data_IF_451533137849
#
_entry.id   IF_451533137849
#
_cell.length_a   1.000
_cell.length_b   1.000
_cell.length_c   1.000
_cell.angle_alpha   90.00
_cell.angle_beta   90.00
_cell.angle_gamma   90.00
#
_symmetry.space_group_name_H-M   'P 1'
#
loop_
_entity.id
_entity.type
_entity.pdbx_description
1 polymer ?
#
# COMPACT_ATOMS: atom_id res chain seq x y z
N UNK A 1 3.91 -1.15 -27.42
CA UNK A 1 4.25 -0.93 -25.81
C UNK A 1 3.28 -1.49 -25.19
N UNK A 2 3.13 -2.13 -23.89
CA UNK A 2 2.62 -2.05 -23.26
C UNK A 2 2.48 -1.44 -21.78
N UNK A 3 1.34 -0.79 -21.11
CA UNK A 3 1.88 -0.11 -19.92
C UNK A 3 0.92 -0.94 -18.49
N UNK A 4 2.00 -1.17 -17.45
CA UNK A 4 1.43 -1.44 -16.51
C UNK A 4 1.05 -0.90 -15.53
N UNK A 5 0.30 -1.16 -13.82
CA UNK A 5 0.53 -0.98 -12.83
C UNK A 5 0.85 -1.63 -12.33
N UNK A 6 1.85 -1.28 -11.14
CA UNK A 6 2.66 -2.09 -10.10
C UNK A 6 2.26 -1.29 -8.91
N UNK A 7 2.24 -2.25 -7.50
CA UNK A 7 2.42 -2.35 -6.50
C UNK A 7 3.37 -3.04 -6.33
N UNK A 8 5.01 -2.72 -5.70
CA UNK A 8 5.50 -3.24 -4.94
C UNK A 8 5.83 -2.83 -3.36
N UNK A 9 5.88 -4.06 -2.75
CA UNK A 9 5.91 -3.86 -0.83
C UNK A 9 7.19 -4.65 -0.51
N UNK A 10 8.22 -3.41 -0.32
CA UNK A 10 9.25 -3.97 0.37
C UNK A 10 9.54 -4.54 1.54
N UNK A 11 8.47 -3.83 2.21
CA UNK A 11 9.22 -3.75 4.16
C UNK A 11 7.74 -3.99 4.49
N UNK A 12 7.46 -5.05 5.72
CA UNK A 12 6.30 -4.84 6.39
C UNK A 12 6.37 -5.29 7.92
N UNK A 13 5.86 -4.38 8.94
CA UNK A 13 6.14 -4.95 10.36
C UNK A 13 4.89 -4.76 10.71
N UNK A 14 4.27 -6.02 11.46
CA UNK A 14 2.51 -6.25 11.62
C UNK A 14 2.53 -6.48 10.30
N UNK A 15 0.56 -6.14 10.15
CA UNK A 15 -0.06 -6.29 8.55
C UNK A 15 -0.50 -5.28 8.19
N UNK A 16 0.00 -5.51 6.34
CA UNK A 16 -0.70 -4.65 5.79
C UNK A 16 -1.27 -5.53 4.87
N UNK A 17 -3.00 -4.72 4.82
CA UNK A 17 -3.72 -5.46 3.82
C UNK A 17 -4.01 -4.29 2.80
N UNK A 18 -3.78 -4.57 1.20
CA UNK A 18 -4.29 -3.87 0.64
C UNK A 18 -5.83 -3.65 -0.60
N UNK A 19 -6.50 -2.83 -0.39
CA UNK A 19 -7.46 -2.62 -1.27
C UNK A 19 -7.69 -1.30 -2.30
N UNK A 20 -8.62 -2.50 -3.25
CA UNK A 20 -8.65 -1.23 -4.58
C UNK A 20 -10.49 -1.46 -4.33
N UNK A 21 -11.31 -0.82 -4.72
CA UNK A 21 -12.75 -0.55 -4.55
C UNK A 21 -13.18 -1.29 -3.75
N UNK A 22 -12.26 -1.32 -2.31
CA UNK A 22 -12.88 -2.33 -1.27
C UNK A 22 -12.66 -3.57 -1.32
N UNK A 23 -12.13 -4.28 -2.95
CA UNK A 23 -11.88 -5.57 -2.90
C UNK A 23 -9.85 -5.84 -2.31
N UNK A 24 -10.20 -6.97 -1.46
CA UNK A 24 -8.70 -6.96 -1.14
C UNK A 24 -7.93 -7.55 -2.04
N UNK A 25 -6.66 -7.13 -2.39
CA UNK A 25 -6.22 -7.35 -3.41
C UNK A 25 -4.41 -7.99 -3.40
N UNK A 26 -4.72 -7.61 -1.58
CA UNK A 26 -3.52 -8.35 -0.98
C UNK A 26 -2.86 -8.03 0.24
N UNK A 27 -3.07 -9.41 1.06
CA UNK A 27 -2.80 -9.64 2.70
C UNK A 27 -1.39 -9.83 3.06
N UNK A 28 -0.58 -9.31 3.73
CA UNK A 28 1.06 -9.75 3.90
C UNK A 28 0.59 -10.85 5.09
N UNK A 29 -0.79 -11.11 5.54
CA UNK A 29 -0.71 -11.55 6.93
C UNK A 29 0.32 -10.80 8.38
N UNK A 30 0.36 -11.81 8.86
CA UNK A 30 1.20 -11.28 10.53
C UNK A 30 2.73 -11.30 10.14
N UNK A 31 3.77 -9.85 9.62
CA UNK A 31 5.20 -10.22 9.99
C UNK A 31 5.76 -9.35 11.02
N UNK A 32 6.56 -10.34 11.13
CA UNK A 32 7.49 -8.87 12.62
C UNK A 32 8.84 -9.14 12.04
N UNK A 33 9.58 -7.97 12.49
CA UNK A 33 11.05 -7.80 12.90
C UNK A 33 11.33 -7.18 11.10
N UNK A 34 10.03 -6.49 10.72
CA UNK A 34 10.33 -6.04 9.48
C UNK A 34 11.53 -6.24 8.21
N UNK A 35 11.24 -7.65 7.99
CA UNK A 35 11.90 -8.06 6.93
C UNK A 35 11.50 -7.46 5.43
N UNK A 36 12.95 -7.66 4.78
CA UNK A 36 12.55 -7.37 3.34
C UNK A 36 12.03 -8.57 2.96
N UNK A 37 10.93 -8.04 1.85
CA UNK A 37 9.85 -8.84 1.52
C UNK A 37 9.97 -8.85 -0.27
N UNK A 38 9.81 -7.74 -0.78
CA UNK A 38 10.00 -7.37 -1.92
C UNK A 38 8.88 -8.13 -3.33
N UNK A 39 7.90 -7.95 -2.54
CA UNK A 39 6.68 -8.77 -3.43
C UNK A 39 6.10 -7.59 -4.19
N UNK A 40 5.56 -8.22 -5.82
CA UNK A 40 4.91 -7.17 -6.99
C UNK A 40 3.47 -7.76 -7.10
N UNK A 41 2.41 -6.80 -7.09
CA UNK A 41 1.34 -7.17 -7.24
C UNK A 41 0.88 -6.12 -8.47
N UNK A 42 0.63 -6.70 -9.38
CA UNK A 42 0.07 -6.61 -10.87
C UNK A 42 -1.74 -5.79 -10.07
N UNK A 43 -1.82 -4.28 -10.56
CA UNK A 43 -3.25 -3.72 -10.58
C UNK A 43 -3.51 -3.34 -11.82
N UNK A 44 -3.12 -3.84 -12.90
CA UNK A 44 -3.80 -3.14 -13.90
C UNK A 44 -4.73 -3.44 -14.28
N UNK A 45 -5.53 -4.97 -14.36
CA UNK A 45 -6.75 -5.36 -14.81
C UNK A 45 -7.76 -4.59 -13.40
N UNK A 46 -7.73 -4.52 -12.68
CA UNK A 46 -8.29 -4.21 -11.36
C UNK A 46 -8.59 -2.57 -11.98
N UNK A 47 -7.48 -1.67 -12.29
CA UNK A 47 -7.76 -0.66 -12.75
C UNK A 47 -8.51 -0.38 -14.01
N UNK A 48 -8.41 -1.24 -15.15
CA UNK A 48 -9.06 -1.14 -15.84
C UNK A 48 -10.67 -1.71 -16.29
N UNK A 49 -10.74 -2.75 -15.18
CA UNK A 49 -12.28 -2.59 -14.71
C UNK A 49 -13.03 -1.57 -14.02
N UNK A 50 -12.54 -0.69 -13.94
CA UNK A 50 -13.02 0.46 -13.50
C UNK A 50 -12.33 2.14 -13.92
N UNK A 51 -12.01 1.96 -15.42
CA UNK A 51 -11.55 2.75 -16.50
C UNK A 51 -12.21 3.79 -16.49
N UNK A 52 -13.62 4.44 -16.23
CA UNK A 52 -14.73 5.00 -16.56
C UNK A 52 -15.14 6.20 -14.66
N UNK A 53 -14.18 5.33 -13.63
CA UNK A 53 -14.94 5.70 -12.70
C UNK A 53 -13.35 6.40 -11.83
N UNK A 54 -13.92 6.77 -10.64
CA UNK A 54 -12.24 7.10 -9.47
C UNK A 54 -12.44 5.78 -8.75
N UNK A 55 -11.12 5.78 -8.39
CA UNK A 55 -10.63 4.15 -7.90
C UNK A 55 -10.32 4.38 -6.20
N UNK A 56 -10.44 3.82 -5.36
CA UNK A 56 -9.91 4.19 -3.92
C UNK A 56 -8.56 2.74 -4.26
N UNK A 57 -7.93 3.35 -3.74
CA UNK A 57 -6.68 2.29 -3.42
C UNK A 57 -6.15 2.83 -1.94
N UNK A 58 -6.21 1.52 -0.99
CA UNK A 58 -5.69 1.64 0.62
C UNK A 58 -4.66 1.41 0.54
N UNK A 59 -3.96 1.27 1.42
CA UNK A 59 -2.91 0.77 2.46
C UNK A 59 -3.57 0.61 3.59
N UNK A 60 -4.02 -0.23 4.10
CA UNK A 60 -4.48 -0.45 5.59
C UNK A 60 -3.71 -1.56 6.24
N UNK A 61 -2.74 -0.45 7.27
CA UNK A 61 -1.92 -1.06 8.23
C UNK A 61 -2.73 -1.79 9.75
N UNK A 62 -2.76 -2.97 10.28
CA UNK A 62 -3.34 -3.21 11.58
C UNK A 62 -1.94 -3.48 12.14
N UNK A 63 -2.01 -3.19 13.80
CA UNK A 63 -1.34 -3.70 14.65
C UNK A 63 -1.97 -5.02 15.33
N UNK A 64 -1.99 -6.03 14.80
CA UNK A 64 -2.61 -7.20 15.25
C UNK A 64 -2.02 -7.85 16.68
N UNK A 65 -0.92 -7.70 16.66
CA UNK A 65 -0.19 -7.97 17.42
C UNK A 65 0.10 -7.83 19.29
N UNK A 66 -0.12 -6.60 18.68
CA UNK A 66 -0.53 -5.70 20.15
C UNK A 66 -1.29 -6.20 21.38
N UNK A 67 -0.96 -5.98 22.37
CA UNK A 67 -1.29 -6.67 23.66
C UNK A 67 -1.22 -5.71 24.81
N UNK A 68 -2.65 -4.74 25.17
CA UNK A 68 -2.03 -3.74 26.07
C UNK A 68 -2.01 -4.22 27.75
N UNK A 69 -1.36 -5.31 28.07
CA UNK A 69 -1.13 -5.77 28.81
C UNK A 69 -0.19 -4.78 29.89
N UNK A 70 -0.30 -3.89 30.91
CA UNK A 70 0.40 -3.03 31.41
C UNK A 70 1.53 -2.67 31.84
N UNK A 71 2.41 -4.19 32.47
CA UNK A 71 2.93 -4.53 33.07
C UNK A 71 4.96 -3.98 32.41
N UNK A 72 4.35 -3.38 30.82
CA UNK A 72 6.28 -3.30 30.30
C UNK A 72 5.32 -2.18 29.21
N UNK A 73 6.42 -1.24 28.75
CA UNK A 73 6.36 -0.42 27.64
C UNK A 73 6.66 -1.27 26.56
N UNK A 74 5.84 -2.00 26.17
CA UNK A 74 6.11 -2.47 24.72
C UNK A 74 6.15 -1.69 23.34
N UNK A 75 7.54 -1.43 22.91
CA UNK A 75 7.67 -0.33 21.41
C UNK A 75 7.02 -1.81 20.94
N UNK A 76 5.76 -1.15 20.14
CA UNK A 76 5.03 -1.54 18.89
C UNK A 76 5.75 -0.67 17.84
N UNK A 77 7.04 -1.62 17.19
CA UNK A 77 7.48 -0.90 15.79
C UNK A 77 6.49 -1.24 14.50
N UNK A 78 5.88 -0.06 14.06
CA UNK A 78 4.95 -0.29 13.08
C UNK A 78 6.32 0.17 11.39
N UNK A 79 6.06 -0.68 10.36
CA UNK A 79 6.58 0.09 9.43
C UNK A 79 5.81 -0.77 7.99
N UNK A 80 5.79 0.04 6.76
CA UNK A 80 5.64 -0.13 5.74
C UNK A 80 5.92 0.61 4.65
N UNK A 81 6.60 -0.26 3.88
CA UNK A 81 7.19 0.36 2.46
C UNK A 81 6.58 -0.09 1.56
N UNK A 82 6.47 0.46 0.99
CA UNK A 82 5.70 0.01 -0.55
C UNK A 82 5.93 1.48 -1.51
N UNK A 83 5.85 0.95 -2.93
CA UNK A 83 5.52 1.65 -4.15
C UNK A 83 4.45 1.72 -5.17
N UNK A 84 4.11 2.42 -5.68
CA UNK A 84 3.12 2.47 -6.67
C UNK A 84 3.48 3.17 -8.02
N UNK A 85 3.75 2.28 -8.96
CA UNK A 85 4.18 3.10 -10.02
C UNK A 85 3.75 2.13 -11.52
N UNK A 86 4.32 2.91 -12.12
CA UNK A 86 3.74 2.36 -13.83
C UNK A 86 5.20 1.98 -14.32
N UNK A 87 4.72 0.95 -15.18
CA UNK A 87 6.05 -0.05 -16.19
C UNK A 87 5.84 -0.05 -17.53
N UNK A 88 6.88 0.64 -18.41
CA UNK A 88 6.44 0.40 -19.53
C UNK A 88 7.36 -0.98 -20.12
N UNK A 89 6.57 -1.27 -20.98
CA UNK A 89 7.42 -2.82 -21.58
C UNK A 89 7.26 -2.43 -23.05
N UNK A 90 8.48 -3.07 -24.30
CA UNK A 90 8.30 -2.95 -26.11
C UNK A 90 7.45 -4.56 -25.42
N UNK A 91 6.98 -4.44 -27.35
CA UNK A 91 6.54 -5.70 -27.93
C UNK A 91 7.57 -7.01 -27.46
N UNK A 92 8.43 -7.18 -27.21
CA UNK A 92 9.77 -7.97 -26.54
C UNK A 92 9.26 -8.15 -25.22
N UNK A 93 8.75 -7.59 -24.49
CA UNK A 93 8.85 -7.41 -23.22
C UNK A 93 9.95 -6.81 -22.41
N UNK A 94 10.68 -5.87 -23.19
CA UNK A 94 11.83 -5.38 -22.52
C UNK A 94 11.56 -3.98 -21.78
N UNK A 95 12.02 -4.12 -20.40
CA UNK A 95 11.61 -2.66 -20.03
C UNK A 95 11.97 -1.44 -20.48
N UNK A 96 11.56 -0.14 -20.71
CA UNK A 96 11.90 0.78 -21.17
C UNK A 96 11.65 1.83 -20.47
N UNK A 97 10.51 1.56 -19.81
CA UNK A 97 10.32 2.93 -18.41
C UNK A 97 9.71 2.08 -17.29
N UNK A 98 10.01 3.15 -16.27
CA UNK A 98 9.37 2.76 -14.65
C UNK A 98 9.52 3.98 -14.53
N UNK A 99 7.86 4.77 -13.67
CA UNK A 99 7.96 5.79 -12.76
C UNK A 99 7.02 5.79 -11.88
N UNK A 100 6.97 6.31 -10.62
CA UNK A 100 6.15 6.20 -9.22
C UNK A 100 4.81 6.89 -9.73
N UNK A 101 4.02 6.51 -9.27
CA UNK A 101 2.62 7.65 -9.51
C UNK A 101 1.92 8.15 -8.16
N UNK A 102 3.01 8.15 -6.68
CA UNK A 102 2.83 8.61 -5.93
C UNK A 102 4.21 8.95 -4.85
N UNK A 103 4.08 9.66 -3.95
CA UNK A 103 4.87 9.47 -2.95
C UNK A 103 4.27 8.51 -2.25
N UNK A 104 4.82 7.54 -1.51
CA UNK A 104 4.01 7.10 -0.33
C UNK A 104 4.37 7.52 1.10
N UNK A 105 3.49 7.10 1.86
CA UNK A 105 4.40 7.03 3.34
C UNK A 105 4.16 6.18 3.68
N UNK A 106 5.67 6.05 3.54
CA UNK A 106 6.73 4.63 4.11
C UNK A 106 7.59 4.73 5.47
N UNK A 107 6.83 5.68 6.43
CA UNK A 107 8.04 5.81 7.81
C UNK A 107 7.86 5.20 8.67
N UNK A 108 9.07 4.25 8.93
CA UNK A 108 8.94 3.76 10.18
C UNK A 108 8.70 4.12 11.88
N UNK A 109 8.07 3.29 12.46
CA UNK A 109 7.42 4.79 13.62
C UNK A 109 7.31 3.40 14.59
N UNK A 110 7.84 4.13 16.16
CA UNK A 110 7.44 3.77 16.94
C UNK A 110 6.14 3.88 17.41
N UNK A 111 4.72 3.44 17.21
CA UNK A 111 3.63 3.29 17.42
C UNK A 111 3.07 3.79 18.81
N UNK A 112 2.06 4.83 19.29
CA UNK A 112 1.51 4.58 20.13
C UNK A 112 0.86 3.21 20.08
N UNK A 113 0.84 2.55 21.39
CA UNK A 113 0.31 1.50 21.54
C UNK A 113 -1.30 1.44 21.80
N UNK A 114 -1.93 2.49 21.52
CA UNK A 114 -3.28 2.60 21.28
C UNK A 114 -4.03 3.40 20.02
N UNK A 115 -2.57 2.54 18.69
CA UNK A 115 -3.47 2.96 17.78
C UNK A 115 -3.24 1.35 17.30
N UNK A 116 -4.86 1.26 16.68
CA UNK A 116 -5.26 0.13 16.08
C UNK A 116 -4.90 -0.02 14.55
N UNK A 117 -5.15 0.79 13.64
CA UNK A 117 -5.17 1.05 12.15
C UNK A 117 -4.64 2.16 11.48
N UNK A 118 -3.58 2.41 10.79
CA UNK A 118 -3.30 3.27 9.93
C UNK A 118 -3.72 2.95 7.98
N UNK A 119 -4.88 3.72 7.91
CA UNK A 119 -5.36 3.84 6.78
C UNK A 119 -4.48 5.05 5.76
N UNK A 120 -4.01 4.49 4.68
CA UNK A 120 -3.16 5.56 3.75
C UNK A 120 -4.18 5.49 2.54
N UNK A 121 -5.22 6.65 1.39
CA UNK A 121 -5.86 6.49 0.95
C UNK A 121 -5.65 7.01 -0.45
N UNK A 122 -5.79 6.55 -1.31
CA UNK A 122 -5.22 7.60 -2.74
C UNK A 122 -6.68 7.50 -3.83
N UNK A 123 -6.82 8.25 -4.16
CA UNK A 123 -7.82 8.15 -4.86
C UNK A 123 -7.23 8.38 -6.65
N UNK A 124 -7.62 7.40 -7.44
CA UNK A 124 -6.89 7.77 -8.76
C UNK A 124 -7.65 7.95 -9.49
N UNK A 125 -7.52 8.42 -10.54
CA UNK A 125 -8.97 8.86 -12.04
C UNK A 125 -7.60 8.44 -13.31
N UNK A 126 -8.57 8.01 -14.49
CA UNK A 126 -7.52 8.18 -15.60
C UNK A 126 -7.61 9.51 -16.54
N UNK A 127 -6.87 9.80 -16.06
CA UNK A 127 -6.54 11.09 -17.28
C UNK A 127 -5.46 11.10 -18.81
N UNK A 128 -5.66 11.60 -19.94
CA UNK A 128 -5.03 11.79 -20.59
C UNK A 128 -4.04 10.06 -21.20
N UNK A 129 -5.36 9.13 -21.09
CA UNK A 129 -5.01 7.49 -20.96
C UNK A 129 -4.01 6.83 -19.86
N UNK A 130 -3.64 7.49 -18.93
CA UNK A 130 -2.98 7.24 -17.53
C UNK A 130 -3.60 7.55 -16.53
N UNK A 131 -3.51 6.56 -15.38
CA UNK A 131 -4.13 6.66 -14.21
C UNK A 131 -3.20 7.27 -13.33
N UNK A 132 -3.68 8.38 -12.36
CA UNK A 132 -2.88 9.87 -11.74
C UNK A 132 -3.87 9.43 -10.33
N UNK A 133 -3.17 9.75 -9.20
CA UNK A 133 -3.34 10.17 -8.19
C UNK A 133 -3.36 11.55 -8.16
N UNK A 134 -5.20 11.82 -7.66
CA UNK A 134 -4.96 12.88 -7.10
C UNK A 134 -5.72 13.96 -6.18
N UNK A 135 -5.80 12.83 -5.35
CA UNK A 135 -5.81 12.67 -3.95
C UNK A 135 -5.10 11.74 -2.76
N UNK A 136 -4.94 11.97 -1.97
CA UNK A 136 -4.75 11.02 -0.51
C UNK A 136 -5.01 11.74 0.77
N UNK A 137 -5.03 10.54 1.60
CA UNK A 137 -5.59 10.88 2.64
C UNK A 137 -4.99 9.94 3.57
N UNK A 138 -4.18 9.96 4.53
CA UNK A 138 -3.80 9.50 5.72
C UNK A 138 -4.79 9.62 7.23
N UNK A 139 -5.36 8.32 7.95
CA UNK A 139 -6.25 8.33 8.92
C UNK A 139 -5.98 7.16 10.05
N UNK A 140 -5.50 7.74 11.13
CA UNK A 140 -5.19 6.70 12.06
C UNK A 140 -6.34 6.57 12.93
N UNK A 141 -6.59 5.23 13.80
CA UNK A 141 -7.54 4.60 14.05
C UNK A 141 -7.29 4.09 15.64
N UNK A 142 -7.39 4.45 16.87
CA UNK A 142 -7.20 4.09 18.06
C UNK A 142 -7.83 3.06 19.01
N UNK A 143 -8.21 2.19 19.40
CA UNK A 143 -8.58 2.00 20.72
C UNK A 143 -9.51 2.65 21.65
N UNK A 144 -10.68 2.11 21.97
CA UNK A 144 -11.41 3.13 23.05
C UNK A 144 -11.12 2.84 24.40
#
# INVERSE_FOLDING_TARGET
>A
MKKEYWINVKHVDNRLVIFLNGETVWDSGIVRNDPELDEYINITDYLIQHIDHSIELIFEGFNDTYNSDDSVPQLNPWHFHYRVFTRVTDATGKLLAEEDMLAPYNEKHLSNPNIRAINNCYLIVRTDNQFKVISNSLSQQFYN
#
